data_IF_194153001859
#
_entry.id   IF_194153001859
#
_cell.length_a   1.000
_cell.length_b   1.000
_cell.length_c   1.000
_cell.angle_alpha   90.00
_cell.angle_beta   90.00
_cell.angle_gamma   90.00
#
_symmetry.space_group_name_H-M   'P 1'
#
loop_
_entity.id
_entity.type
_entity.pdbx_description
1 polymer ?
#
# COMPACT_ATOMS: atom_id res chain seq x y z
N UNK A 1 -34.38 45.89 -14.82
CA UNK A 1 -35.24 44.95 -14.58
C UNK A 1 -34.55 44.66 -16.54
N UNK A 2 -34.01 43.49 -16.30
CA UNK A 2 -33.70 43.24 -18.11
C UNK A 2 -33.95 41.61 -18.54
N UNK A 3 -34.47 41.49 -19.62
CA UNK A 3 -34.54 40.23 -19.85
C UNK A 3 -35.31 39.03 -19.87
N UNK A 4 -36.79 39.10 -21.30
CA UNK A 4 -36.99 38.11 -22.26
C UNK A 4 -36.85 37.19 -22.01
N UNK A 5 -38.79 37.04 -21.61
CA UNK A 5 -39.26 36.03 -21.89
C UNK A 5 -39.25 35.87 -23.66
N UNK A 6 -39.14 34.30 -24.20
CA UNK A 6 -39.68 33.56 -25.53
C UNK A 6 -39.37 32.03 -25.12
N UNK A 7 -40.28 31.01 -25.50
CA UNK A 7 -40.25 29.71 -24.43
C UNK A 7 -40.29 28.84 -26.13
N UNK A 8 -40.06 27.85 -26.25
CA UNK A 8 -40.82 26.70 -26.71
C UNK A 8 -40.43 26.74 -28.00
N UNK A 9 -39.30 25.71 -28.89
CA UNK A 9 -39.61 24.40 -29.89
C UNK A 9 -38.95 23.11 -29.61
N UNK A 10 -40.24 22.08 -29.40
CA UNK A 10 -39.96 20.99 -29.28
C UNK A 10 -39.44 20.09 -30.57
N UNK A 11 -37.97 19.20 -30.79
CA UNK A 11 -38.07 18.31 -31.61
C UNK A 11 -37.67 16.67 -30.66
N UNK A 12 -38.77 16.03 -30.85
CA UNK A 12 -39.06 14.24 -30.59
C UNK A 12 -38.81 13.47 -32.06
N UNK A 13 -38.15 12.05 -31.71
CA UNK A 13 -38.47 11.37 -32.67
C UNK A 13 -37.61 11.22 -33.85
N UNK A 14 -36.73 10.09 -34.13
CA UNK A 14 -36.99 8.49 -33.40
C UNK A 14 -35.99 7.72 -34.39
N UNK A 15 -35.35 6.59 -34.61
CA UNK A 15 -35.75 5.06 -35.23
C UNK A 15 -34.19 4.60 -35.03
N UNK A 16 -33.96 3.78 -33.65
CA UNK A 16 -33.93 2.55 -33.93
C UNK A 16 -33.05 2.10 -34.67
N UNK A 17 -32.36 0.80 -34.12
CA UNK A 17 -31.57 -0.32 -34.89
C UNK A 17 -30.31 -0.59 -34.24
N UNK A 18 -30.44 -1.54 -33.79
CA UNK A 18 -29.53 -2.67 -33.82
C UNK A 18 -27.86 -2.64 -33.39
N UNK A 19 -27.41 -2.61 -32.27
CA UNK A 19 -26.96 -3.91 -31.26
C UNK A 19 -27.18 -3.43 -30.14
N UNK A 20 -27.55 -4.10 -29.17
CA UNK A 20 -27.26 -4.50 -27.71
C UNK A 20 -25.72 -5.18 -27.41
N UNK A 21 -24.41 -4.56 -27.67
CA UNK A 21 -23.30 -5.30 -27.34
C UNK A 21 -23.83 -4.81 -25.62
N UNK A 22 -24.20 -6.23 -24.96
CA UNK A 22 -23.57 -6.04 -23.22
C UNK A 22 -21.96 -6.01 -23.23
N UNK A 23 -22.63 -4.35 -22.78
CA UNK A 23 -21.47 -4.05 -22.38
C UNK A 23 -21.66 -4.48 -20.96
N UNK A 24 -21.46 -5.32 -20.40
CA UNK A 24 -21.57 -6.46 -19.12
C UNK A 24 -20.26 -5.40 -18.46
N UNK A 25 -20.16 -4.23 -17.47
CA UNK A 25 -19.78 -4.19 -16.70
C UNK A 25 -18.27 -5.60 -16.41
N UNK A 26 -17.27 -5.61 -17.13
CA UNK A 26 -16.20 -6.73 -16.59
C UNK A 26 -15.86 -6.52 -15.25
N UNK A 27 -16.70 -7.47 -14.69
CA UNK A 27 -16.66 -7.50 -13.06
C UNK A 27 -14.94 -7.02 -12.81
N UNK A 28 -15.05 -5.47 -12.60
CA UNK A 28 -13.44 -5.21 -11.94
C UNK A 28 -13.56 -6.58 -10.83
N UNK A 29 -12.92 -7.19 -10.56
CA UNK A 29 -12.77 -8.12 -9.96
C UNK A 29 -11.99 -7.17 -8.63
N UNK A 30 -12.88 -7.16 -7.39
CA UNK A 30 -12.52 -5.44 -6.72
C UNK A 30 -11.28 -6.01 -5.63
N UNK A 31 -10.22 -5.60 -6.36
CA UNK A 31 -8.95 -5.66 -5.81
C UNK A 31 -9.06 -5.12 -4.48
N UNK A 32 -9.00 -5.93 -3.32
CA UNK A 32 -9.41 -5.64 -2.47
C UNK A 32 -7.73 -5.31 -1.29
N UNK A 33 -8.00 -3.81 -0.77
CA UNK A 33 -6.87 -3.51 -0.33
C UNK A 33 -6.75 -4.11 1.40
N UNK A 34 -6.15 -4.59 1.54
CA UNK A 34 -5.43 -4.84 2.72
C UNK A 34 -4.30 -4.37 3.21
N UNK A 35 -4.45 -4.18 4.68
CA UNK A 35 -3.25 -3.76 5.34
C UNK A 35 -3.26 -4.43 6.52
N UNK A 36 -1.43 -4.95 6.51
CA UNK A 36 -0.57 -5.97 7.46
C UNK A 36 -0.24 -5.20 7.94
N UNK A 37 0.28 -5.00 9.49
CA UNK A 37 1.31 -4.44 10.39
C UNK A 37 2.07 -5.43 10.92
N UNK A 38 3.62 -4.92 10.49
CA UNK A 38 4.84 -5.88 11.09
C UNK A 38 5.74 -4.83 12.45
N UNK A 39 5.91 -5.42 13.29
CA UNK A 39 6.58 -5.50 14.39
C UNK A 39 7.79 -5.21 14.23
N UNK A 40 8.54 -4.36 14.90
CA UNK A 40 10.08 -4.18 14.92
C UNK A 40 11.10 -5.09 14.63
N UNK A 41 10.05 -6.26 15.69
CA UNK A 41 10.83 -7.59 16.09
C UNK A 41 10.57 -8.18 14.49
N UNK A 42 9.74 -8.46 13.69
CA UNK A 42 9.30 -8.42 12.28
C UNK A 42 10.00 -8.07 11.55
N UNK A 43 10.19 -7.53 11.42
CA UNK A 43 11.50 -6.36 10.84
C UNK A 43 12.39 -7.02 10.61
N UNK A 44 13.12 -7.62 11.70
CA UNK A 44 14.21 -8.18 11.82
C UNK A 44 14.75 -8.94 11.13
N UNK A 45 13.62 -9.49 11.05
CA UNK A 45 13.68 -11.13 9.34
C UNK A 45 14.24 -10.38 8.29
N UNK A 46 13.09 -9.22 8.23
CA UNK A 46 14.00 -9.21 6.65
C UNK A 46 15.24 -8.27 6.49
N UNK A 47 15.97 -7.50 7.42
CA UNK A 47 17.12 -7.26 7.74
C UNK A 47 18.27 -8.01 8.23
N UNK A 48 17.74 -9.06 8.69
CA UNK A 48 18.45 -10.59 8.75
C UNK A 48 19.02 -10.69 7.65
N UNK A 49 17.70 -10.87 6.72
CA UNK A 49 17.64 -11.87 5.36
C UNK A 49 18.20 -10.98 4.28
N UNK A 50 18.32 -9.72 4.51
CA UNK A 50 18.92 -8.55 3.36
C UNK A 50 20.46 -7.26 3.33
N UNK A 51 19.74 -7.86 5.31
CA UNK A 51 21.40 -5.93 5.60
C UNK A 51 22.45 -6.43 6.02
N UNK A 52 21.95 -7.33 7.34
CA UNK A 52 23.24 -7.95 7.96
C UNK A 52 22.26 -9.31 8.76
N UNK A 53 23.01 -10.49 8.79
CA UNK A 53 22.48 -11.49 9.71
C UNK A 53 22.36 -11.82 11.04
N UNK A 54 23.20 -10.94 11.86
CA UNK A 54 22.74 -10.64 13.03
C UNK A 54 21.92 -9.82 13.26
N UNK A 55 21.37 -8.69 12.59
CA UNK A 55 20.24 -8.00 13.03
C UNK A 55 19.04 -8.36 13.69
N UNK A 56 18.09 -8.11 14.59
CA UNK A 56 17.25 -8.61 15.00
C UNK A 56 16.18 -8.01 14.84
N UNK A 57 16.80 -6.36 15.17
CA UNK A 57 15.11 -5.43 15.17
C UNK A 57 15.19 -4.47 13.57
N UNK A 58 13.86 -3.68 13.06
CA UNK A 58 14.19 -3.26 12.33
C UNK A 58 13.17 -1.51 12.51
N UNK A 59 13.40 -0.75 11.96
CA UNK A 59 12.83 0.76 12.72
C UNK A 59 13.41 0.98 13.76
N UNK A 60 13.87 2.76 13.50
CA UNK A 60 14.13 3.92 14.26
C UNK A 60 13.53 4.98 13.92
N UNK A 61 13.04 6.41 14.74
CA UNK A 61 12.72 7.62 13.57
C UNK A 61 12.12 7.66 12.80
N UNK A 62 11.55 6.80 12.33
CA UNK A 62 11.01 6.79 11.02
C UNK A 62 11.44 5.82 9.79
N UNK A 63 12.60 5.61 9.94
CA UNK A 63 13.17 5.32 9.16
C UNK A 63 13.35 3.27 9.37
N UNK A 64 13.46 2.82 8.38
CA UNK A 64 13.60 1.64 8.75
C UNK A 64 15.29 1.45 8.86
N UNK A 65 16.02 1.52 10.09
CA UNK A 65 17.05 1.07 10.94
C UNK A 65 16.43 -0.42 11.14
N UNK A 66 18.18 -0.91 10.59
CA UNK A 66 18.10 -2.47 10.75
C UNK A 66 19.28 -1.84 12.22
N UNK A 67 19.18 -3.42 13.18
CA UNK A 67 20.03 -3.21 14.48
C UNK A 67 19.47 -4.68 15.02
N UNK A 68 20.80 -5.14 15.90
CA UNK A 68 21.13 -6.13 16.72
C UNK A 68 21.43 -5.92 18.09
N UNK A 69 20.98 -6.71 18.93
CA UNK A 69 21.34 -6.59 20.30
C UNK A 69 23.11 -6.42 20.66
N UNK A 70 23.22 -5.44 21.05
CA UNK A 70 24.51 -5.52 21.30
C UNK A 70 25.66 -6.40 22.62
N UNK A 71 26.63 -6.76 22.44
CA UNK A 71 27.25 -8.09 23.08
C UNK A 71 27.19 -7.96 24.07
N UNK A 72 26.41 -6.80 24.97
CA UNK A 72 26.69 -7.02 26.36
C UNK A 72 25.05 -6.87 26.82
N UNK A 73 23.63 -6.86 26.14
CA UNK A 73 22.62 -7.11 26.00
C UNK A 73 22.29 -6.19 27.03
N UNK A 74 22.32 -4.66 26.72
CA UNK A 74 21.75 -3.32 27.54
C UNK A 74 21.31 -2.81 26.06
N UNK A 75 22.26 -2.69 25.06
CA UNK A 75 21.67 -1.84 24.00
C UNK A 75 21.14 -2.22 22.61
N UNK A 76 21.12 -1.74 21.97
CA UNK A 76 21.25 -1.75 20.41
C UNK A 76 22.62 -1.12 19.39
N UNK A 77 22.95 -2.36 18.25
CA UNK A 77 23.89 -1.49 17.19
C UNK A 77 23.56 -1.35 16.03
N UNK A 78 23.18 -0.17 15.74
CA UNK A 78 23.28 -0.52 14.32
C UNK A 78 23.72 -1.03 13.40
N UNK A 79 23.00 -1.69 12.53
CA UNK A 79 23.70 -2.45 11.29
C UNK A 79 23.81 -2.11 10.03
N UNK A 80 22.78 -1.43 9.73
CA UNK A 80 22.16 -0.60 8.40
C UNK A 80 20.75 -0.15 7.58
N UNK A 81 20.57 0.04 6.77
CA UNK A 81 19.48 0.52 6.57
C UNK A 81 18.70 -0.29 5.90
N UNK A 82 17.66 -0.76 5.63
CA UNK A 82 16.34 -1.05 5.10
C UNK A 82 15.69 -0.10 4.13
N UNK A 83 14.92 -0.45 3.05
CA UNK A 83 13.72 -0.02 2.70
C UNK A 83 12.48 -0.46 2.91
N UNK A 84 11.85 0.30 3.25
CA UNK A 84 10.36 -0.22 3.65
C UNK A 84 9.30 -0.83 2.71
N UNK A 85 9.91 -0.20 1.39
CA UNK A 85 8.89 -0.95 0.09
C UNK A 85 9.44 -2.17 0.06
N UNK A 86 10.27 -2.44 0.19
CA UNK A 86 11.74 -4.00 -0.04
C UNK A 86 10.68 -4.65 0.81
N UNK A 87 11.17 -4.10 2.19
CA UNK A 87 10.19 -5.19 3.17
C UNK A 87 8.97 -5.60 3.07
N UNK A 88 7.80 -4.44 2.86
CA UNK A 88 6.85 -5.05 2.24
C UNK A 88 6.84 -6.17 1.27
N UNK A 89 7.46 -5.73 0.15
CA UNK A 89 7.76 -6.90 -1.04
C UNK A 89 8.07 -8.15 -0.61
N UNK A 90 9.14 -8.22 0.62
CA UNK A 90 9.59 -9.37 1.28
C UNK A 90 8.74 -10.34 1.55
N UNK A 91 7.75 -9.66 2.78
CA UNK A 91 6.85 -10.35 3.33
C UNK A 91 5.85 -10.95 2.59
N UNK A 92 5.14 -10.13 1.81
CA UNK A 92 4.29 -10.46 0.83
C UNK A 92 4.43 -10.43 -0.50
N UNK A 93 5.22 -11.67 -1.25
CA UNK A 93 6.11 -11.36 -2.35
C UNK A 93 4.75 -11.70 -3.61
N UNK A 94 3.51 -12.75 -3.54
CA UNK A 94 2.43 -12.50 -4.25
C UNK A 94 1.05 -11.23 -4.25
N UNK A 95 1.63 -10.18 -3.33
CA UNK A 95 0.43 -8.94 -3.15
C UNK A 95 1.09 -8.42 -4.01
N UNK A 96 0.26 -7.26 -4.99
CA UNK A 96 0.29 -6.14 -5.15
C UNK A 96 0.67 -5.23 -4.39
N UNK A 97 1.98 -4.65 -3.87
CA UNK A 97 2.48 -3.55 -3.11
C UNK A 97 1.61 -2.49 -3.84
N UNK A 98 1.24 -1.31 -2.68
CA UNK A 98 0.44 -0.60 -2.96
C UNK A 98 1.49 1.20 -2.17
N UNK A 99 1.81 0.77 -0.85
CA UNK A 99 2.32 1.84 0.02
C UNK A 99 2.71 1.64 1.09
N UNK A 100 3.16 2.20 2.19
CA UNK A 100 3.17 1.64 3.31
C UNK A 100 3.17 2.93 4.18
N UNK A 101 3.00 2.80 5.75
CA UNK A 101 2.73 3.97 6.94
C UNK A 101 4.04 3.57 8.26
N UNK A 102 3.86 4.44 8.48
CA UNK A 102 4.44 4.29 9.89
C UNK A 102 3.38 3.88 11.04
N UNK A 103 3.41 3.12 11.69
CA UNK A 103 2.40 2.96 12.79
C UNK A 103 2.79 3.09 14.37
N UNK A 104 2.47 3.09 14.84
CA UNK A 104 2.50 3.25 16.65
C UNK A 104 3.83 2.07 17.02
N UNK A 105 4.16 2.22 17.40
CA UNK A 105 5.46 1.74 18.04
C UNK A 105 6.60 1.25 17.28
N UNK A 106 6.54 2.51 16.17
CA UNK A 106 7.84 1.67 15.34
C UNK A 106 7.44 0.94 14.31
N UNK A 107 6.51 0.39 14.17
CA UNK A 107 5.38 -1.08 12.83
C UNK A 107 5.83 0.20 12.02
N UNK A 108 5.87 -1.30 10.73
CA UNK A 108 5.92 -0.86 9.46
C UNK A 108 4.13 -1.40 9.32
N UNK A 109 3.49 -0.48 8.77
CA UNK A 109 2.00 -0.95 7.66
C UNK A 109 1.86 -1.02 6.32
N UNK A 110 2.27 -1.83 6.08
CA UNK A 110 2.34 -2.41 4.58
C UNK A 110 0.80 -2.48 4.04
N UNK A 111 0.51 -1.80 2.85
CA UNK A 111 -0.85 -1.95 2.20
C UNK A 111 -0.33 -2.65 0.88
N UNK A 112 -2.08 -3.33 0.65
CA UNK A 112 -1.31 -4.16 -0.27
C UNK A 112 -2.58 -4.45 -1.34
N UNK A 113 -2.77 -4.73 -2.61
CA UNK A 113 -3.97 -5.53 -3.23
C UNK A 113 -3.69 -6.80 -3.50
N UNK A 114 -4.83 -7.62 -3.10
CA UNK A 114 -5.18 -8.94 -2.65
C UNK A 114 -6.26 -9.28 -4.31
#
# INVERSE_FOLDING_TARGET
MTRRVLALVTAVLACLGALAVSTAPAQAASASVVEIVYSPLSLGDYCSAKVNSSSTIGFYNGSLGCYRWSTGGTGLTYTGTGSASAACAYFNPTYTYLGYAQGGSQALICRYSV
#
